data_IF_112889342700
#
_entry.id   IF_112889342700
#
_cell.length_a   1.000
_cell.length_b   1.000
_cell.length_c   1.000
_cell.angle_alpha   90.00
_cell.angle_beta   90.00
_cell.angle_gamma   90.00
#
_symmetry.space_group_name_H-M   'P 1'
#
loop_
_entity.id
_entity.type
_entity.pdbx_description
1 polymer ?
#
# COMPACT_ATOMS: atom_id res chain seq x y z
N UNK A 1 -6.44 -13.62 3.25
CA UNK A 1 -6.64 -12.05 2.87
C UNK A 1 -6.32 -11.38 4.35
N UNK A 2 -5.42 -10.58 4.07
CA UNK A 2 -5.01 -9.81 5.49
C UNK A 2 -5.77 -8.43 5.39
N UNK A 3 -5.95 -8.23 6.18
CA UNK A 3 -6.87 -6.50 6.31
C UNK A 3 -5.36 -5.50 6.21
N UNK A 4 -5.88 -4.23 5.45
CA UNK A 4 -4.56 -3.30 5.67
C UNK A 4 -4.30 -3.22 7.30
N UNK A 5 -5.29 -2.67 8.16
CA UNK A 5 -4.95 -2.54 9.79
C UNK A 5 -3.93 -3.61 10.19
N UNK A 6 -3.92 -5.06 9.59
CA UNK A 6 -3.21 -6.01 9.96
C UNK A 6 -1.72 -5.69 10.06
N UNK A 7 -1.50 -5.57 8.31
CA UNK A 7 -0.21 -5.09 7.58
C UNK A 7 0.15 -3.67 7.88
N UNK A 8 -0.56 -2.59 8.74
CA UNK A 8 0.32 -1.57 9.04
C UNK A 8 0.60 -2.21 10.87
N UNK A 9 -0.03 -2.97 11.31
CA UNK A 9 0.02 -3.20 12.70
C UNK A 9 2.19 -3.22 12.95
N UNK A 10 2.12 -3.79 12.00
CA UNK A 10 3.65 -4.08 12.67
C UNK A 10 4.96 -2.51 12.21
N UNK A 11 4.50 -1.48 11.57
CA UNK A 11 5.07 -0.09 11.50
C UNK A 11 4.65 0.77 12.21
N UNK A 12 5.22 1.64 12.50
CA UNK A 12 4.42 3.19 12.85
C UNK A 12 3.87 3.73 11.98
N UNK A 13 2.76 3.95 12.14
CA UNK A 13 1.66 4.78 10.97
C UNK A 13 2.04 6.40 11.35
N UNK A 14 2.12 6.81 10.21
CA UNK A 14 2.20 8.83 10.87
C UNK A 14 0.69 9.02 10.73
N UNK A 15 -0.41 8.67 9.79
CA UNK A 15 -1.73 8.63 9.12
C UNK A 15 -2.20 7.92 8.77
N UNK A 16 -3.70 7.77 8.96
CA UNK A 16 -4.23 6.71 8.00
C UNK A 16 -4.95 7.78 7.51
N UNK A 17 -5.40 8.15 6.27
CA UNK A 17 -6.89 8.47 5.49
C UNK A 17 -7.65 7.27 4.83
N UNK A 18 -8.67 7.27 4.76
CA UNK A 18 -9.80 6.33 4.32
C UNK A 18 -10.37 5.22 5.58
N UNK A 19 -10.68 3.98 4.63
CA UNK A 19 -11.24 2.81 6.05
C UNK A 19 -10.03 1.51 5.80
N UNK A 20 -9.60 1.41 6.82
CA UNK A 20 -8.28 0.18 7.39
C UNK A 20 -8.61 -0.84 7.31
N UNK A 21 -10.17 -1.39 7.09
CA UNK A 21 -10.57 -2.91 7.59
C UNK A 21 -10.78 -3.05 6.22
N UNK A 22 -9.65 -2.99 5.04
CA UNK A 22 -10.04 -3.09 3.44
C UNK A 22 -9.02 -4.35 3.68
N UNK A 23 -9.92 -5.63 2.87
CA UNK A 23 -9.11 -6.93 2.26
C UNK A 23 -7.84 -6.40 0.80
N UNK A 24 -6.63 -6.97 1.45
CA UNK A 24 -5.69 -6.54 0.82
C UNK A 24 -5.41 -8.15 0.13
N UNK A 25 -5.05 -8.18 -1.07
CA UNK A 25 -4.88 -9.20 -2.08
C UNK A 25 -3.10 -9.20 -1.98
N UNK A 26 -2.52 -8.32 -2.67
CA UNK A 26 -0.90 -8.07 -3.59
C UNK A 26 -0.62 -6.41 -2.83
N UNK A 27 0.74 -6.93 -2.57
CA UNK A 27 1.83 -5.84 -2.72
C UNK A 27 2.54 -4.96 -3.65
N UNK A 28 2.30 -3.99 -4.62
CA UNK A 28 3.32 -3.39 -5.66
C UNK A 28 3.84 -2.36 -5.31
N UNK A 29 5.38 -2.60 -5.91
CA UNK A 29 6.04 -1.36 -6.09
C UNK A 29 5.69 -0.31 -7.58
N UNK A 30 5.58 -1.22 -8.73
CA UNK A 30 5.27 -0.87 -9.55
C UNK A 30 3.65 -0.31 -10.25
N UNK A 31 3.02 0.49 -10.30
CA UNK A 31 2.12 0.88 -10.74
C UNK A 31 1.70 0.54 -11.75
N UNK A 32 1.95 0.53 -12.99
CA UNK A 32 1.90 -0.75 -13.93
C UNK A 32 1.12 -1.65 -13.95
N UNK A 33 1.36 -2.49 -12.84
CA UNK A 33 1.26 -3.98 -12.59
C UNK A 33 0.23 -3.93 -11.15
N UNK A 34 -0.58 -3.08 -10.92
CA UNK A 34 -1.51 -3.18 -9.69
C UNK A 34 -3.02 -3.90 -10.47
N UNK A 35 -3.57 -4.31 -9.48
CA UNK A 35 -5.07 -5.03 -9.21
C UNK A 35 -5.64 -4.71 -8.35
N UNK A 36 -7.39 -5.27 -8.62
CA UNK A 36 -8.18 -4.48 -7.97
C UNK A 36 -7.93 -5.48 -6.14
N UNK A 37 -7.96 -4.69 -5.34
CA UNK A 37 -7.62 -4.91 -3.77
C UNK A 37 -5.71 -5.12 -3.30
N UNK A 38 -5.54 -4.56 -4.27
CA UNK A 38 -3.81 -4.63 -4.35
C UNK A 38 -3.46 -3.09 -3.36
N UNK A 39 -2.24 -3.36 -2.74
CA UNK A 39 -1.28 -2.11 -2.20
C UNK A 39 -0.66 -1.64 -3.11
N UNK A 40 -0.40 -0.27 -3.62
CA UNK A 40 0.75 0.48 -4.32
C UNK A 40 1.25 1.31 -3.12
N UNK A 41 2.74 1.07 -3.14
CA UNK A 41 3.91 1.59 -2.30
C UNK A 41 4.38 2.48 -3.19
N UNK A 42 4.32 3.74 -2.98
CA UNK A 42 5.25 4.91 -3.79
C UNK A 42 6.05 5.06 -2.64
N UNK A 43 7.20 4.79 -3.73
CA UNK A 43 8.90 5.00 -3.16
C UNK A 43 9.63 5.99 -4.18
N UNK A 44 10.26 6.76 -3.27
CA UNK A 44 11.15 7.88 -3.78
C UNK A 44 11.95 7.10 -4.86
N UNK A 45 12.21 7.29 -6.00
CA UNK A 45 13.15 7.07 -7.17
C UNK A 45 14.01 7.83 -7.88
N UNK A 46 15.26 7.28 -8.09
CA UNK A 46 16.17 8.67 -8.90
C UNK A 46 15.81 8.28 -10.62
N UNK A 47 15.06 7.85 -11.02
CA UNK A 47 14.79 8.30 -12.19
C UNK A 47 12.79 9.06 -12.38
N UNK A 48 12.09 8.46 -11.49
CA UNK A 48 10.53 9.35 -11.52
C UNK A 48 10.20 9.00 -9.95
N UNK A 49 9.76 10.16 -9.83
CA UNK A 49 8.89 10.51 -8.28
C UNK A 49 7.45 9.31 -8.74
N UNK A 50 7.93 8.28 -7.98
CA UNK A 50 6.31 7.64 -7.45
C UNK A 50 4.56 7.87 -6.81
N UNK A 51 5.17 9.25 -6.32
CA UNK A 51 3.95 10.00 -5.63
C UNK A 51 2.98 9.95 -6.94
#
# INVERSE_FOLDING_TARGET
MRKLSEILSEIKVTKVIGNPDVPVYKIYIDSRKITNNSIFVAIRGIQTDGH
#
